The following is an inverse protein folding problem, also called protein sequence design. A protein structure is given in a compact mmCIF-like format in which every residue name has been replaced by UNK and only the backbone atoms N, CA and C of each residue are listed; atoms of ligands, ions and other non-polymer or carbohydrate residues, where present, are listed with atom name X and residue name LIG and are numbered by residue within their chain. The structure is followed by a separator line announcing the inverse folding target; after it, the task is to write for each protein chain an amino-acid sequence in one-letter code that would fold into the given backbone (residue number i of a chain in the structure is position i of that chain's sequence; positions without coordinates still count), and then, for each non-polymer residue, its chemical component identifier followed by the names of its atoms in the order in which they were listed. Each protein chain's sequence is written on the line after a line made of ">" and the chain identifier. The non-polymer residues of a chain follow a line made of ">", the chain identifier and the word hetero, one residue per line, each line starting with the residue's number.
data_IF_873495579788
#
_entry.id   IF_873495579788
#
_cell.length_a   1.000
_cell.length_b   1.000
_cell.length_c   1.000
_cell.angle_alpha   90.00
_cell.angle_beta   90.00
_cell.angle_gamma   90.00
#
_symmetry.space_group_name_H-M   'P 1'
#
loop_
_entity.id
_entity.type
_entity.pdbx_description
1 polymer ?
#
# COMPACT_ATOMS: atom_id res chain seq x y z
N UNK A 1 -43.68 1.39 3.03
CA UNK A 1 -42.35 0.21 2.34
C UNK A 1 -41.18 0.53 2.02
N UNK A 2 -40.83 0.57 2.89
CA UNK A 2 -39.33 0.87 2.42
C UNK A 2 -38.50 -0.39 1.92
N UNK A 3 -38.14 -0.21 0.72
CA UNK A 3 -37.60 -1.57 -0.32
C UNK A 3 -35.90 -1.41 0.82
N UNK A 4 -35.65 -2.89 1.34
CA UNK A 4 -34.46 -2.71 2.31
C UNK A 4 -33.40 -3.37 0.68
N UNK A 5 -32.48 -2.22 0.04
CA UNK A 5 -31.40 -2.31 -0.92
C UNK A 5 -30.76 -3.91 -0.20
N UNK A 6 -30.46 -4.88 -0.94
CA UNK A 6 -29.54 -5.81 -0.57
C UNK A 6 -28.46 -5.22 -0.42
N UNK A 7 -27.78 -5.63 0.38
CA UNK A 7 -25.90 -5.65 1.57
C UNK A 7 -25.41 -5.97 0.31
N UNK A 8 -24.86 -5.01 -0.33
CA UNK A 8 -23.28 -5.93 -1.26
C UNK A 8 -22.44 -6.37 -0.47
N UNK A 9 -22.31 -7.35 -0.72
CA UNK A 9 -21.46 -8.66 0.12
C UNK A 9 -19.92 -7.37 0.30
N UNK A 10 -19.79 -6.91 1.03
CA UNK A 10 -18.20 -6.22 0.92
C UNK A 10 -17.35 -7.00 0.01
N UNK A 11 -17.00 -6.35 -0.99
CA UNK A 11 -16.29 -6.98 -1.64
C UNK A 11 -14.31 -6.36 -1.32
N UNK A 12 -14.34 -7.69 -0.75
CA UNK A 12 -12.80 -7.66 -0.09
C UNK A 12 -11.93 -7.91 -1.61
N UNK A 13 -10.83 -6.87 -1.87
CA UNK A 13 -9.99 -7.35 -2.63
C UNK A 13 -8.83 -8.06 -2.28
N UNK A 14 -7.71 -9.00 -2.54
CA UNK A 14 -6.65 -9.55 -2.22
C UNK A 14 -5.73 -9.42 -2.75
N UNK A 15 -4.77 -8.66 -1.73
CA UNK A 15 -3.27 -8.18 -2.13
C UNK A 15 -2.12 -8.41 -1.58
N UNK A 16 -1.21 -8.57 -2.24
CA UNK A 16 0.38 -8.74 -1.98
C UNK A 16 1.01 -7.19 -1.61
N UNK A 17 1.29 -6.66 -0.33
CA UNK A 17 1.79 -5.56 -0.17
C UNK A 17 3.09 -5.79 0.04
N UNK A 18 3.92 -5.19 -0.68
CA UNK A 18 5.43 -5.77 -0.43
C UNK A 18 6.08 -3.86 -0.19
N UNK A 19 6.75 -4.47 0.95
CA UNK A 19 7.63 -3.12 1.83
C UNK A 19 8.89 -3.36 2.10
N UNK A 20 9.91 -2.44 1.83
CA UNK A 20 11.10 -2.55 2.11
C UNK A 20 11.03 -3.13 3.91
N UNK A 21 12.19 -3.76 3.47
CA UNK A 21 12.70 -4.10 5.45
C UNK A 21 14.01 -2.64 5.56
N UNK A 22 13.07 -2.18 6.51
CA UNK A 22 12.99 -0.63 6.93
C UNK A 22 14.27 -0.92 7.98
N UNK A 23 14.56 -2.08 8.80
CA UNK A 23 15.15 -2.58 10.34
C UNK A 23 16.24 -2.49 10.21
N UNK A 24 17.20 -1.16 10.57
CA UNK A 24 18.41 -1.03 10.55
C UNK A 24 19.18 -1.60 11.96
N UNK A 25 19.97 -1.99 12.08
CA UNK A 25 21.11 -2.73 13.48
C UNK A 25 20.17 -4.28 13.24
N UNK A 26 20.90 -4.72 14.65
CA UNK A 26 21.08 -6.27 14.40
C UNK A 26 21.22 -6.60 15.95
N UNK A 27 20.12 -7.33 16.28
CA UNK A 27 19.40 -7.99 17.65
C UNK A 27 18.77 -6.31 18.54
N UNK A 28 18.93 -6.27 19.44
CA UNK A 28 18.37 -5.18 20.46
C UNK A 28 18.67 -3.75 19.97
N UNK A 29 19.93 -3.86 18.96
CA UNK A 29 19.83 -2.32 18.80
C UNK A 29 19.23 -2.12 17.32
N UNK A 30 18.08 -2.94 16.82
CA UNK A 30 17.58 -2.59 15.67
C UNK A 30 16.64 -1.35 15.86
N UNK A 31 16.44 0.16 15.10
CA UNK A 31 15.58 0.49 14.41
C UNK A 31 14.77 0.34 13.01
N UNK A 32 13.58 0.54 13.35
CA UNK A 32 12.56 0.62 12.32
C UNK A 32 11.74 1.59 12.21
N UNK A 33 11.87 2.62 11.17
CA UNK A 33 11.65 4.12 11.05
C UNK A 33 10.06 4.11 10.61
N UNK A 34 9.35 2.76 10.12
CA UNK A 34 8.12 2.64 9.66
C UNK A 34 7.12 2.10 11.23
N UNK A 35 7.99 1.43 11.32
CA UNK A 35 7.28 0.89 13.24
C UNK A 35 7.35 2.25 13.96
N UNK A 36 8.16 2.51 14.23
CA UNK A 36 7.95 4.33 15.18
C UNK A 36 7.49 5.21 14.33
N UNK A 37 6.95 5.69 12.83
CA UNK A 37 5.97 6.35 13.00
C UNK A 37 4.69 5.92 12.85
N UNK A 38 4.34 4.76 12.87
CA UNK A 38 3.26 4.32 12.91
C UNK A 38 2.87 3.99 14.51
N UNK A 39 4.00 3.89 15.32
CA UNK A 39 3.59 3.83 16.75
C UNK A 39 4.11 2.23 16.98
N UNK A 40 3.63 1.22 16.29
CA UNK A 40 3.97 -0.08 16.09
C UNK A 40 4.63 -0.61 15.14
N UNK A 41 4.80 -2.32 15.40
CA UNK A 41 5.43 -3.35 14.04
C UNK A 41 4.25 -3.12 13.19
N UNK A 42 4.44 -2.99 11.68
CA UNK A 42 3.28 -3.01 11.11
C UNK A 42 2.79 -3.76 10.56
N UNK A 43 2.95 -5.39 10.79
CA UNK A 43 3.00 -6.75 11.23
C UNK A 43 1.62 -6.70 11.86
N UNK A 44 1.56 -5.92 13.03
CA UNK A 44 0.90 -5.60 13.74
C UNK A 44 -0.75 -5.06 13.72
N UNK A 45 -0.48 -3.85 12.79
CA UNK A 45 -1.59 -3.07 12.00
C UNK A 45 -1.84 -3.78 11.49
N UNK A 46 -1.31 -4.71 10.49
CA UNK A 46 -1.97 -5.44 9.28
C UNK A 46 -2.62 -6.68 9.44
N UNK A 47 -2.24 -6.95 10.84
CA UNK A 47 -2.45 -8.12 11.48
C UNK A 47 -3.99 -8.53 11.09
N UNK A 48 -5.19 -7.68 11.23
CA UNK A 48 -6.44 -7.93 10.80
C UNK A 48 -6.89 -8.53 9.67
N UNK A 49 -6.08 -7.86 8.63
CA UNK A 49 -5.72 -8.22 7.21
C UNK A 49 -5.63 -8.94 6.33
N UNK A 50 -4.00 -9.87 7.52
CA UNK A 50 -3.44 -10.74 6.97
C UNK A 50 -4.19 -12.02 7.00
N UNK A 51 -4.06 -12.71 5.25
CA UNK A 51 -4.69 -13.85 5.64
C UNK A 51 -3.76 -14.91 5.29
N UNK A 52 -2.27 -14.93 5.29
CA UNK A 52 -1.05 -15.28 5.84
C UNK A 52 0.16 -15.30 6.41
N UNK A 53 1.19 -15.52 6.46
CA UNK A 53 2.45 -15.06 7.04
C UNK A 53 2.77 -14.26 6.00
N UNK A 54 3.85 -13.30 6.39
CA UNK A 54 4.99 -12.32 5.84
C UNK A 54 5.68 -13.20 5.65
N UNK A 55 6.10 -12.88 4.17
CA UNK A 55 7.21 -13.91 3.66
C UNK A 55 8.17 -12.98 3.45
N UNK A 56 9.54 -12.73 3.61
CA UNK A 56 10.62 -11.74 2.74
C UNK A 56 11.23 -12.51 1.62
N UNK A 57 11.43 -11.77 0.98
CA UNK A 57 12.29 -12.24 -0.67
C UNK A 57 13.46 -10.89 -1.25
N UNK A 58 14.40 -11.41 -1.79
CA UNK A 58 14.80 -10.54 -2.50
C UNK A 58 14.51 -9.40 -3.33
N UNK A 59 14.62 -8.46 -3.04
CA UNK A 59 14.37 -7.01 -4.10
C UNK A 59 15.36 -7.40 -5.17
N UNK A 60 14.53 -6.46 -6.33
CA UNK A 60 15.17 -6.54 -7.61
C UNK A 60 15.86 -5.19 -7.57
N UNK A 61 16.18 -4.29 -6.73
CA UNK A 61 16.31 -3.06 -6.83
C UNK A 61 17.08 -2.30 -5.52
N UNK A 62 17.10 -3.74 -4.81
CA UNK A 62 17.98 -2.96 -3.51
C UNK A 62 17.33 -3.85 -2.10
N UNK A 63 17.47 -3.31 -0.54
CA UNK A 63 17.44 -4.53 0.23
C UNK A 63 16.33 -4.94 0.06
N UNK A 64 16.12 -6.32 0.69
CA UNK A 64 15.05 -7.41 0.68
C UNK A 64 13.64 -6.57 1.21
N UNK A 65 12.77 -7.14 0.59
CA UNK A 65 10.81 -6.58 0.86
C UNK A 65 10.64 -8.00 1.93
N UNK A 66 9.64 -7.42 2.31
CA UNK A 66 8.55 -8.27 3.06
C UNK A 66 7.36 -8.46 2.35
N UNK A 67 6.57 -9.32 1.92
CA UNK A 67 5.22 -9.36 1.56
C UNK A 67 4.82 -10.01 2.82
N UNK A 68 3.84 -8.84 2.58
CA UNK A 68 2.42 -8.69 3.92
C UNK A 68 1.13 -9.61 2.85
N UNK A 69 0.70 -10.72 2.77
CA UNK A 69 -0.72 -11.11 2.08
C UNK A 69 -1.88 -10.75 2.81
N UNK A 70 -2.65 -9.55 2.08
CA UNK A 70 -3.91 -8.87 2.96
C UNK A 70 -4.98 -9.19 1.95
N UNK A 71 -5.93 -9.47 2.91
CA UNK A 71 -7.48 -9.41 2.42
C UNK A 71 -8.06 -7.95 2.79
N UNK A 72 -7.91 -7.21 1.69
CA UNK A 72 -8.61 -5.79 2.17
C UNK A 72 -10.60 -5.62 2.02
N UNK A 73 -11.47 -5.69 3.44
CA UNK A 73 -12.20 -4.99 2.89
C UNK A 73 -12.83 -4.01 2.21
N UNK A 74 -14.23 -3.71 1.71
CA UNK A 74 -14.28 -2.55 1.13
C UNK A 74 -14.02 -1.41 2.39
N UNK A 75 -13.87 -0.10 1.89
CA UNK A 75 -13.40 1.17 3.01
C UNK A 75 -12.42 0.90 4.22
N UNK A 76 -11.54 -0.69 3.99
CA UNK A 76 -10.14 -0.48 4.62
C UNK A 76 -9.02 -0.27 4.12
N UNK A 77 -8.02 0.45 4.89
CA UNK A 77 -6.87 0.38 4.47
C UNK A 77 -5.79 0.82 5.23
N UNK A 78 -4.61 1.11 4.68
CA UNK A 78 -3.45 1.87 5.74
C UNK A 78 -2.77 2.86 4.64
N UNK A 79 -2.65 4.29 5.77
CA UNK A 79 -1.70 5.50 5.31
C UNK A 79 -0.71 5.31 6.17
N UNK A 80 0.52 5.33 5.47
CA UNK A 80 1.88 5.31 6.32
C UNK A 80 2.22 6.94 5.91
N UNK A 81 2.55 7.87 7.33
CA UNK A 81 3.27 9.28 7.25
C UNK A 81 4.23 8.94 6.30
N UNK A 82 4.93 10.28 5.46
CA UNK A 82 6.58 9.75 5.27
C UNK A 82 7.07 11.73 5.46
N UNK A 83 6.16 12.31 6.82
CA UNK A 83 6.48 13.47 7.05
C UNK A 83 6.58 14.30 6.03
N UNK A 84 7.70 15.05 5.90
CA UNK A 84 7.68 16.23 4.83
C UNK A 84 7.52 15.73 3.39
N UNK A 85 7.97 14.55 3.28
CA UNK A 85 7.62 13.73 1.54
C UNK A 85 5.96 13.14 1.46
N UNK A 86 5.20 13.66 2.40
CA UNK A 86 3.52 12.92 2.33
C UNK A 86 3.45 11.48 2.46
N UNK A 87 2.84 11.04 1.89
CA UNK A 87 2.63 9.62 2.45
C UNK A 87 1.61 8.66 1.39
N UNK A 88 2.44 7.28 1.94
CA UNK A 88 1.75 6.06 1.32
C UNK A 88 0.64 5.12 1.74
N UNK A 89 -0.08 5.18 1.00
CA UNK A 89 -1.74 4.48 1.61
C UNK A 89 -1.90 3.26 0.59
N UNK A 90 -3.17 2.73 0.98
CA UNK A 90 -3.78 1.50 0.12
C UNK A 90 -4.95 1.44 0.73
N UNK A 91 -5.61 1.53 -0.16
CA UNK A 91 -7.37 1.29 0.46
C UNK A 91 -8.47 0.32 -0.65
N UNK A 92 -9.32 -0.40 0.40
CA UNK A 92 -10.36 -0.54 -0.84
C UNK A 92 -11.47 0.61 -1.20
N UNK A 93 -11.55 0.98 -2.30
CA UNK A 93 -12.64 1.58 -2.31
C UNK A 93 -13.48 1.40 -4.03
N UNK A 94 -14.57 0.32 -3.06
CA UNK A 94 -15.54 -0.03 -3.85
C UNK A 94 -15.46 -1.35 -4.62
N UNK A 95 -14.06 -2.13 -4.11
CA UNK A 95 -13.36 -3.35 -5.30
C UNK A 95 -12.61 -2.52 -6.06
N UNK A 96 -12.35 -1.61 -5.70
CA UNK A 96 -10.74 -0.73 -6.82
C UNK A 96 -9.91 -1.11 -5.45
N UNK A 97 -8.82 -0.86 -5.73
CA UNK A 97 -7.24 -0.45 -5.31
C UNK A 97 -6.77 1.06 -4.89
N UNK A 98 -7.62 1.57 -3.92
CA UNK A 98 -6.99 3.21 -4.01
C UNK A 98 -5.49 2.99 -3.43
N UNK A 99 -4.73 3.55 -4.31
CA UNK A 99 -3.40 3.76 -3.84
C UNK A 99 -2.98 5.24 -3.95
N UNK A 100 -2.61 5.63 -2.58
CA UNK A 100 -1.72 6.86 -2.48
C UNK A 100 -0.67 7.02 -2.40
N UNK A 101 0.28 7.93 -2.96
CA UNK A 101 1.60 8.21 -3.21
C UNK A 101 2.56 9.23 -3.37
N UNK A 102 3.67 10.01 -2.90
CA UNK A 102 3.69 11.01 -3.05
C UNK A 102 3.37 11.67 -4.24
N UNK A 103 3.30 12.88 -4.69
CA UNK A 103 2.94 13.46 -6.04
C UNK A 103 4.07 13.37 -6.88
N UNK A 104 5.61 13.72 -6.46
CA UNK A 104 6.83 13.11 -7.15
C UNK A 104 6.52 12.11 -7.82
N UNK A 105 6.01 10.54 -7.09
CA UNK A 105 5.87 9.44 -7.78
C UNK A 105 4.73 8.80 -8.76
N UNK A 106 4.01 9.77 -8.98
CA UNK A 106 2.61 9.94 -9.50
C UNK A 106 2.99 9.76 -10.81
N UNK A 107 3.83 10.30 -11.77
CA UNK A 107 4.22 9.87 -13.12
C UNK A 107 4.23 8.78 -13.13
N UNK A 108 5.45 7.93 -12.44
CA UNK A 108 6.18 6.98 -12.46
C UNK A 108 5.21 5.88 -12.08
N UNK A 109 3.88 5.94 -11.19
CA UNK A 109 3.13 5.01 -10.67
C UNK A 109 1.82 4.87 -11.92
N UNK A 110 2.00 6.18 -12.47
CA UNK A 110 0.94 6.46 -13.80
C UNK A 110 1.14 5.48 -15.06
N UNK A 111 2.31 5.21 -15.24
CA UNK A 111 3.13 4.64 -16.34
C UNK A 111 3.35 3.06 -16.47
N UNK A 112 3.45 2.77 -14.85
CA UNK A 112 3.58 1.43 -14.38
C UNK A 112 2.34 0.52 -14.13
N UNK A 113 1.13 1.19 -14.10
CA UNK A 113 -0.24 0.64 -13.78
C UNK A 113 -1.14 0.78 -14.92
N UNK A 114 -0.48 2.28 -16.02
CA UNK A 114 -1.19 1.69 -17.33
C UNK A 114 -2.61 1.93 -17.46
N UNK A 115 -3.51 1.11 -17.91
CA UNK A 115 -4.56 0.62 -18.16
C UNK A 115 -5.43 0.23 -17.33
N UNK A 116 -4.55 -0.21 -16.13
CA UNK A 116 -5.50 -0.67 -14.61
C UNK A 116 -6.02 0.58 -13.90
N UNK A 117 -5.40 1.78 -14.38
CA UNK A 117 -5.75 3.62 -13.52
C UNK A 117 -7.05 3.52 -14.27
N UNK A 118 -8.41 3.26 -13.21
CA UNK A 118 -9.49 3.77 -13.82
C UNK A 118 -10.01 4.99 -13.07
N UNK A 119 -9.51 6.30 -12.31
CA UNK A 119 -9.19 6.91 -12.44
C UNK A 119 -8.04 7.95 -11.65
N UNK A 120 -7.96 9.26 -11.41
CA UNK A 120 -6.43 9.72 -11.04
C UNK A 120 -5.24 9.84 -11.74
N UNK A 121 -4.43 10.44 -11.46
CA UNK A 121 -3.87 10.89 -10.38
C UNK A 121 -4.71 11.95 -9.44
N UNK A 122 -5.79 11.98 -8.49
CA UNK A 122 -6.09 13.09 -7.78
C UNK A 122 -5.20 13.45 -7.00
N UNK A 123 -4.98 14.70 -6.99
CA UNK A 123 -3.72 15.76 -6.51
C UNK A 123 -4.55 15.82 -4.83
N UNK A 124 -3.95 15.46 -3.66
CA UNK A 124 -4.11 16.03 -2.21
C UNK A 124 -3.29 16.74 -1.72
N UNK A 125 -3.68 17.48 -0.94
CA UNK A 125 -2.61 18.31 0.11
C UNK A 125 -2.66 17.15 1.30
N UNK A 126 -1.37 16.85 2.20
CA UNK A 126 -1.33 15.96 3.10
C UNK A 126 -0.13 16.82 4.15
N UNK A 127 -0.74 17.54 5.15
CA UNK A 127 0.31 18.29 5.44
C UNK A 127 1.09 19.53 4.88
N UNK A 128 2.08 19.83 4.88
CA UNK A 128 3.36 20.32 3.71
C UNK A 128 3.29 20.24 2.29
N UNK A 129 3.19 18.15 2.34
CA UNK A 129 3.29 17.84 1.39
C UNK A 129 2.22 17.65 0.34
N UNK A 130 2.24 16.95 -1.07
CA UNK A 130 1.82 16.52 -2.12
C UNK A 130 1.87 15.21 -2.01
N UNK A 131 0.63 14.71 -2.42
CA UNK A 131 0.08 13.46 -2.51
C UNK A 131 -0.78 13.35 -3.63
N UNK A 132 -0.48 12.33 -4.19
CA UNK A 132 -1.77 11.53 -5.83
C UNK A 132 -2.41 10.26 -4.80
N UNK A 133 -3.87 10.10 -5.09
CA UNK A 133 -4.07 9.04 -5.25
C UNK A 133 -4.75 8.26 -6.55
N UNK A 134 -4.83 7.47 -6.80
CA UNK A 134 -5.14 6.47 -7.84
C UNK A 134 -6.23 5.11 -7.90
N UNK A 135 -7.27 5.19 -8.64
CA UNK A 135 -8.05 4.13 -8.26
C UNK A 135 -7.64 2.98 -9.53
N UNK A 136 -7.45 1.54 -8.78
CA UNK A 136 -6.80 0.78 -9.87
C UNK A 136 -7.63 -0.37 -9.65
N UNK A 137 -7.90 -0.99 -10.89
CA UNK A 137 -8.35 -2.06 -11.35
C UNK A 137 -7.37 -3.22 -11.31
N UNK A 138 -7.79 -3.68 -10.10
CA UNK A 138 -6.55 -5.32 -10.29
C UNK A 138 -7.04 -6.41 -11.26
N UNK A 139 -6.29 -6.83 -11.80
CA UNK A 139 -6.26 -8.18 -12.30
C UNK A 139 -5.85 -9.02 -11.81
N UNK A 140 -6.11 -10.39 -11.78
CA UNK A 140 -5.37 -11.62 -11.06
C UNK A 140 -4.37 -11.64 -11.70
N UNK A 141 -3.06 -11.61 -10.76
CA UNK A 141 -1.30 -11.65 -11.28
C UNK A 141 -0.92 -10.35 -11.45
N UNK A 142 -1.92 -9.15 -11.57
CA UNK A 142 -1.32 -8.08 -11.91
C UNK A 142 -0.21 -8.01 -10.65
N UNK A 143 1.11 -7.08 -10.98
CA UNK A 143 1.92 -6.46 -9.88
C UNK A 143 2.71 -5.27 -10.19
N UNK A 144 3.20 -4.21 -9.20
CA UNK A 144 3.58 -3.03 -9.34
C UNK A 144 4.12 -2.42 -8.57
N UNK A 145 5.48 -2.32 -8.46
CA UNK A 145 6.31 -1.72 -7.24
C UNK A 145 7.29 -0.88 -7.78
N UNK A 146 6.73 0.38 -6.94
CA UNK A 146 7.91 1.73 -7.34
C UNK A 146 8.64 2.04 -6.24
N UNK A 147 9.84 2.33 -6.96
CA UNK A 147 10.94 2.69 -5.89
C UNK A 147 10.66 4.17 -4.70
N UNK A 148 10.72 3.95 -3.29
CA UNK A 148 10.35 5.42 -2.12
C UNK A 148 11.86 5.70 -1.64
N UNK A 149 12.59 6.32 -3.03
CA UNK A 149 13.85 6.70 -2.77
C UNK A 149 14.48 5.74 -2.04
N UNK A 150 15.63 6.23 -0.84
CA UNK A 150 16.48 5.85 -0.49
C UNK A 150 16.45 4.43 0.15
N UNK A 151 14.87 4.09 0.88
CA UNK A 151 14.61 3.61 1.61
C UNK A 151 13.43 1.94 0.93
N UNK A 152 14.49 1.86 -0.53
CA UNK A 152 13.61 0.39 -1.06
C UNK A 152 12.70 0.95 -2.04
N UNK A 153 11.70 -0.13 -2.44
CA UNK A 153 10.43 -0.50 -2.99
C UNK A 153 9.14 -0.81 -2.44
N UNK A 154 8.34 -0.27 -2.69
CA UNK A 154 6.73 -0.55 -2.42
C UNK A 154 5.92 -1.21 -3.31
N UNK A 155 5.37 -2.71 -3.05
CA UNK A 155 4.42 -2.47 -4.44
C UNK A 155 3.07 -3.68 -3.68
N UNK A 156 2.67 -3.52 -5.18
CA UNK A 156 1.18 -4.33 -4.78
C UNK A 156 1.03 -5.65 -5.62
N UNK A 157 0.72 -6.63 -4.99
CA UNK A 157 0.29 -7.62 -6.48
C UNK A 157 -1.20 -8.20 -6.12
N UNK A 158 -1.80 -8.56 -7.14
CA UNK A 158 -3.35 -8.50 -7.22
C UNK A 158 -2.80 -10.20 -6.75
N UNK A 159 -4.01 -10.98 -5.62
CA UNK A 159 -3.54 -12.26 -4.94
C UNK A 159 -5.23 -13.39 -5.63
#
# INVERSE_FOLDING_TARGET
>A
MRHATPATRPQAIRVNLTLPVTRIGVGVFSFDPVAHAIGAPLAHVLAPLMVGPVTQRPSVSGPAVEVYPLALPEGEGLAIPLGAHGEIGFANDAGLLALTVPWAASGWVRQRLGDAVVDGPQQRQCGAAWVATFRVRLRAGMRASWPIGGIGEVGVEAA
#
